data_IF_502544056189
#
_entry.id   IF_502544056189
#
_cell.length_a   1.000
_cell.length_b   1.000
_cell.length_c   1.000
_cell.angle_alpha   90.00
_cell.angle_beta   90.00
_cell.angle_gamma   90.00
#
_symmetry.space_group_name_H-M   'P 1'
#
loop_
_entity.id
_entity.type
_entity.pdbx_description
1 polymer ?
#
# COMPACT_ATOMS: atom_id res chain seq x y z
N UNK A 1 -23.49 -1.49 -14.77
CA UNK A 1 -22.43 -0.72 -15.59
C UNK A 1 -22.51 1.12 -14.90
N UNK A 2 -21.46 0.71 -13.82
CA UNK A 2 -20.71 2.13 -12.82
C UNK A 2 -20.05 2.32 -14.16
N UNK A 3 -20.50 4.03 -14.88
CA UNK A 3 -19.54 4.53 -15.59
C UNK A 3 -18.09 4.70 -15.27
N UNK A 4 -17.29 4.61 -15.65
CA UNK A 4 -15.73 4.27 -15.79
C UNK A 4 -15.60 5.99 -15.33
N UNK A 5 -15.55 6.14 -13.57
CA UNK A 5 -15.48 7.41 -13.16
C UNK A 5 -13.88 8.30 -13.37
N UNK A 6 -13.04 7.67 -14.17
CA UNK A 6 -11.51 8.22 -14.56
C UNK A 6 -10.90 7.75 -13.56
N UNK A 7 -10.88 6.93 -12.92
CA UNK A 7 -9.68 7.10 -11.60
C UNK A 7 -9.04 5.78 -12.24
N UNK A 8 -7.77 5.75 -12.06
CA UNK A 8 -6.45 5.32 -12.21
C UNK A 8 -5.85 4.45 -11.22
N UNK A 9 -5.84 5.48 -9.81
CA UNK A 9 -4.96 4.79 -8.96
C UNK A 9 -5.86 5.37 -7.69
N UNK A 10 -5.12 4.46 -6.92
CA UNK A 10 -5.83 5.34 -5.14
C UNK A 10 -4.67 4.82 -4.09
N UNK A 11 -4.50 5.69 -3.27
CA UNK A 11 -3.66 5.50 -2.41
C UNK A 11 -3.68 6.29 -1.15
N UNK A 12 -3.60 5.97 -0.13
CA UNK A 12 -3.38 6.40 1.30
C UNK A 12 -1.90 7.01 0.97
N UNK A 13 -1.58 7.84 1.97
CA UNK A 13 -0.19 8.44 2.73
C UNK A 13 0.59 7.48 4.03
N UNK A 14 1.67 8.17 4.19
CA UNK A 14 2.23 7.08 5.04
C UNK A 14 1.70 7.08 6.53
N UNK A 15 0.64 8.16 6.61
CA UNK A 15 0.08 8.24 8.13
C UNK A 15 -1.46 7.69 8.17
N UNK A 16 -1.96 7.18 6.67
CA UNK A 16 -3.17 6.70 6.47
C UNK A 16 -4.23 7.84 6.61
N UNK A 17 -4.07 9.14 7.07
CA UNK A 17 -4.86 10.36 7.30
C UNK A 17 -5.14 11.49 6.04
N UNK A 18 -4.29 10.81 4.99
CA UNK A 18 -5.20 11.33 3.17
C UNK A 18 -4.90 10.22 2.86
N UNK A 19 -6.00 10.39 1.80
CA UNK A 19 -5.75 9.44 0.04
C UNK A 19 -5.49 10.57 -0.94
N UNK A 20 -4.93 10.14 -1.96
CA UNK A 20 -4.54 10.64 -3.51
C UNK A 20 -5.95 9.75 -4.25
N UNK A 21 -6.21 10.25 -5.18
CA UNK A 21 -6.90 10.19 -6.23
C UNK A 21 -6.45 10.48 -7.57
N UNK A 22 -5.63 9.51 -8.31
CA UNK A 22 -4.90 9.82 -9.31
C UNK A 22 -6.24 9.55 -10.65
N UNK A 23 -6.19 10.41 -11.34
CA UNK A 23 -7.79 10.73 -12.19
C UNK A 23 -6.88 10.83 -13.64
N UNK A 24 -8.15 10.78 -14.97
CA UNK A 24 -7.69 11.12 -16.02
C UNK A 24 -8.04 12.56 -16.19
N UNK A 25 -8.74 12.94 -14.97
CA UNK A 25 -8.38 14.51 -15.15
C UNK A 25 -7.63 15.47 -14.31
N UNK A 26 -7.23 14.69 -13.97
CA UNK A 26 -5.61 15.48 -12.68
C UNK A 26 -5.37 14.17 -11.73
N UNK A 27 -5.24 15.29 -10.35
CA UNK A 27 -5.31 14.36 -9.17
C UNK A 27 -6.26 15.38 -8.26
N UNK A 28 -6.43 14.20 -7.17
CA UNK A 28 -7.08 14.82 -6.15
C UNK A 28 -6.76 14.42 -4.78
N UNK A 29 -6.51 15.15 -3.48
CA UNK A 29 -6.21 14.65 -2.38
C UNK A 29 -7.25 15.13 -1.88
N UNK A 30 -7.55 14.21 -0.58
CA UNK A 30 -9.02 13.96 0.16
C UNK A 30 -8.29 13.58 1.72
N UNK A 31 -8.81 14.34 2.83
CA UNK A 31 -8.65 13.79 4.01
C UNK A 31 -9.55 12.95 4.58
N UNK A 32 -9.45 12.25 5.17
CA UNK A 32 -9.99 10.88 5.69
C UNK A 32 -10.91 11.22 6.69
N UNK A 33 -10.38 11.54 7.74
CA UNK A 33 -11.59 12.32 9.05
C UNK A 33 -11.05 13.81 9.10
N UNK A 34 -11.70 14.57 9.04
CA UNK A 34 -13.28 13.90 8.48
C UNK A 34 -12.99 14.02 6.70
N UNK A 35 -14.05 13.52 6.32
CA UNK A 35 -13.83 13.53 4.60
C UNK A 35 -13.83 14.85 3.84
N UNK A 36 -13.13 15.18 3.57
CA UNK A 36 -12.78 16.73 2.69
C UNK A 36 -12.00 16.63 1.77
N UNK A 37 -12.05 17.08 0.58
CA UNK A 37 -11.24 17.51 -0.78
C UNK A 37 -10.11 18.79 0.12
N UNK A 38 -8.88 18.34 -0.10
CA UNK A 38 -7.81 19.06 0.50
C UNK A 38 -7.14 19.78 -0.57
N UNK A 39 -7.07 19.04 -1.99
CA UNK A 39 -6.89 19.78 -3.21
C UNK A 39 -6.74 19.24 -4.28
N UNK A 40 -7.34 19.77 -5.22
CA UNK A 40 -7.39 19.52 -6.79
C UNK A 40 -6.39 20.00 -7.50
N UNK A 41 -5.83 19.63 -8.31
CA UNK A 41 -5.23 19.56 -9.40
C UNK A 41 -5.79 19.05 -10.72
N UNK A 42 -6.23 20.16 -11.67
CA UNK A 42 -6.41 19.61 -13.00
C UNK A 42 -5.94 19.91 -13.89
N UNK A 43 -6.86 18.75 -15.27
CA UNK A 43 -6.04 18.45 -16.51
C UNK A 43 -4.73 19.21 -16.60
N UNK A 44 -5.61 20.82 -16.72
CA UNK A 44 -4.69 21.42 -17.40
C UNK A 44 -2.82 21.88 -16.67
N UNK A 45 -2.88 21.84 -15.36
CA UNK A 45 -1.45 21.57 -14.67
C UNK A 45 -0.99 20.77 -15.14
N UNK A 46 -1.97 19.10 -14.71
CA UNK A 46 -1.11 17.93 -14.17
C UNK A 46 -1.41 16.86 -15.37
N UNK A 47 -2.60 17.38 -16.13
CA UNK A 47 -2.55 16.11 -17.38
C UNK A 47 -3.57 15.24 -16.58
N UNK A 48 -3.70 13.99 -17.50
CA UNK A 48 -3.73 12.57 -16.95
C UNK A 48 -2.91 11.88 -15.87
N UNK A 49 -3.02 11.74 -14.62
CA UNK A 49 -2.11 11.09 -13.42
C UNK A 49 -2.67 9.25 -13.47
N UNK A 50 -1.31 8.58 -13.34
CA UNK A 50 -1.45 7.63 -13.10
C UNK A 50 -0.83 6.80 -12.09
N UNK A 51 0.08 7.59 -10.91
CA UNK A 51 0.70 7.27 -9.93
C UNK A 51 0.99 8.68 -9.35
N UNK A 52 0.48 8.46 -8.46
CA UNK A 52 1.14 9.60 -7.65
C UNK A 52 1.12 9.08 -6.05
N UNK A 53 2.08 10.02 -5.28
CA UNK A 53 2.73 9.78 -3.33
C UNK A 53 2.93 10.83 -2.96
N UNK A 54 2.12 11.50 -1.64
CA UNK A 54 2.47 11.92 -1.22
C UNK A 54 3.79 12.11 -0.23
N UNK A 55 4.49 12.75 0.37
CA UNK A 55 5.18 12.94 1.33
C UNK A 55 4.69 13.02 2.54
N UNK A 56 4.15 12.08 3.07
CA UNK A 56 2.77 12.33 4.28
C UNK A 56 2.07 13.67 4.60
N UNK A 57 2.24 14.76 5.13
CA UNK A 57 1.35 15.87 4.96
C UNK A 57 2.07 16.90 4.44
N UNK A 58 3.50 17.09 4.09
CA UNK A 58 4.02 18.04 3.34
C UNK A 58 3.79 19.00 2.01
N UNK A 59 3.94 19.58 1.90
CA UNK A 59 4.17 20.24 0.26
C UNK A 59 4.48 19.25 -0.89
N UNK A 60 5.06 18.29 -0.86
CA UNK A 60 5.95 17.71 -1.59
C UNK A 60 5.07 15.85 -2.16
N UNK A 61 4.99 16.37 -3.64
CA UNK A 61 3.99 15.36 -4.26
C UNK A 61 5.12 14.21 -5.09
N UNK A 62 5.15 13.39 -5.73
CA UNK A 62 5.82 13.17 -6.47
C UNK A 62 4.33 12.50 -7.18
N UNK A 63 4.37 12.21 -8.38
CA UNK A 63 3.63 11.89 -10.04
C UNK A 63 4.00 11.75 -11.02
N UNK A 64 3.74 10.37 -11.77
CA UNK A 64 3.84 10.36 -12.83
C UNK A 64 2.96 10.08 -13.79
N UNK A 65 2.98 10.73 -15.22
CA UNK A 65 1.69 10.61 -15.91
C UNK A 65 1.29 9.66 -16.79
N UNK A 66 0.06 9.08 -17.21
CA UNK A 66 0.00 8.08 -17.95
C UNK A 66 -1.71 8.59 -18.29
N UNK A 67 -2.34 7.33 -18.97
CA UNK A 67 -3.89 7.67 -19.10
C UNK A 67 -3.91 8.42 -20.74
N UNK A 68 -4.80 8.56 -21.19
CA UNK A 68 -5.56 8.99 -22.38
C UNK A 68 -5.06 10.57 -22.45
N UNK A 69 -4.75 11.16 -21.88
CA UNK A 69 -4.74 12.55 -21.79
C UNK A 69 -3.42 13.03 -20.67
N UNK A 70 -2.45 12.37 -21.00
CA UNK A 70 -0.95 12.48 -20.02
C UNK A 70 -0.45 13.64 -20.74
N UNK A 71 -0.37 14.84 -19.94
CA UNK A 71 0.65 15.34 -20.28
C UNK A 71 2.43 15.23 -20.09
N UNK A 72 2.69 14.23 -19.40
CA UNK A 72 3.74 13.69 -18.83
C UNK A 72 4.16 12.09 -19.22
N UNK A 73 5.19 11.79 -19.32
CA UNK A 73 5.66 10.72 -20.19
C UNK A 73 5.90 9.70 -18.50
N UNK A 74 5.24 8.35 -18.95
CA UNK A 74 4.65 7.17 -18.10
C UNK A 74 6.12 7.06 -17.34
N UNK A 75 7.38 7.29 -17.71
CA UNK A 75 8.70 6.36 -17.37
C UNK A 75 9.40 8.03 -16.79
N UNK A 76 9.12 9.06 -16.28
CA UNK A 76 9.52 10.28 -15.95
C UNK A 76 8.61 10.71 -14.53
N UNK A 77 9.40 10.33 -13.31
CA UNK A 77 8.71 10.85 -11.93
C UNK A 77 9.17 12.36 -11.86
N UNK A 78 8.07 13.20 -11.86
CA UNK A 78 7.84 14.59 -11.73
C UNK A 78 7.84 14.47 -10.22
N UNK A 79 8.06 15.57 -9.42
CA UNK A 79 7.99 16.40 -8.10
C UNK A 79 7.38 17.75 -7.86
N UNK A 80 6.46 17.79 -7.68
CA UNK A 80 5.72 18.71 -7.60
C UNK A 80 5.67 19.58 -5.87
N UNK A 81 5.68 20.61 -5.97
CA UNK A 81 5.75 21.09 -4.72
C UNK A 81 4.58 22.19 -4.76
N UNK A 82 3.87 21.44 -3.89
CA UNK A 82 2.56 22.31 -3.50
C UNK A 82 2.32 24.04 -3.10
N UNK A 83 4.04 24.05 -2.02
CA UNK A 83 3.65 25.57 -1.88
C UNK A 83 4.10 26.49 -2.72
N UNK A 84 5.06 26.16 -3.97
CA UNK A 84 5.65 27.01 -4.87
C UNK A 84 5.27 26.72 -5.96
N UNK A 85 3.85 25.90 -5.80
CA UNK A 85 2.93 25.65 -7.49
C UNK A 85 3.43 25.30 -8.63
N UNK A 86 4.67 24.74 -8.19
CA UNK A 86 5.85 23.94 -9.55
C UNK A 86 6.13 22.70 -9.36
N UNK A 87 6.65 22.34 -10.88
CA UNK A 87 7.51 20.95 -10.19
C UNK A 87 9.12 21.37 -10.11
N UNK A 88 9.49 20.87 -9.56
CA UNK A 88 10.75 20.98 -8.76
C UNK A 88 12.00 20.14 -9.06
N UNK A 89 11.30 18.90 -9.86
CA UNK A 89 12.62 17.89 -10.30
C UNK A 89 11.83 17.15 -11.43
N UNK A 90 12.69 16.21 -12.23
CA UNK A 90 12.03 15.57 -12.93
C UNK A 90 13.27 14.59 -12.89
N UNK A 91 13.01 13.01 -12.97
CA UNK A 91 13.63 12.11 -13.21
C UNK A 91 13.07 11.36 -14.20
N UNK A 92 14.03 11.15 -15.26
CA UNK A 92 13.03 9.69 -16.23
C UNK A 92 13.90 8.95 -16.88
N UNK A 93 12.98 7.71 -16.91
CA UNK A 93 13.56 6.05 -16.85
C UNK A 93 13.61 5.73 -17.82
N UNK A 94 14.26 4.45 -18.05
CA UNK A 94 14.35 3.37 -19.54
C UNK A 94 12.68 2.85 -19.87
N UNK A 95 11.91 2.78 -18.62
CA UNK A 95 11.11 2.03 -19.00
C UNK A 95 9.87 2.39 -17.83
N UNK A 96 8.57 1.93 -18.53
CA UNK A 96 7.12 2.92 -17.35
C UNK A 96 7.56 2.27 -16.27
N UNK A 97 7.42 3.34 -15.31
CA UNK A 97 7.34 3.37 -14.35
C UNK A 97 5.78 2.65 -13.45
N UNK A 98 6.08 1.53 -12.32
CA UNK A 98 5.25 0.51 -11.94
C UNK A 98 5.09 1.83 -10.38
N UNK A 99 5.95 1.79 -9.66
CA UNK A 99 5.62 2.18 -8.12
C UNK A 99 6.18 3.54 -8.28
N UNK A 100 6.22 4.55 -6.96
CA UNK A 100 6.88 5.00 -6.26
C UNK A 100 6.32 5.49 -5.09
N UNK A 101 8.06 5.51 -3.98
CA UNK A 101 7.45 5.13 -2.87
C UNK A 101 8.82 6.28 -1.91
N UNK A 102 7.94 7.12 -0.98
CA UNK A 102 8.65 8.08 -0.65
C UNK A 102 9.26 8.23 1.06
N UNK A 103 10.22 8.38 1.19
CA UNK A 103 10.41 8.89 2.58
C UNK A 103 10.84 10.46 2.56
N UNK A 104 11.31 10.58 3.71
CA UNK A 104 11.84 11.98 3.91
C UNK A 104 13.18 12.30 3.72
N UNK A 105 13.93 10.65 3.39
CA UNK A 105 15.59 10.92 3.30
C UNK A 105 15.53 9.87 1.70
N UNK A 106 14.72 9.28 1.11
CA UNK A 106 14.67 8.70 -0.21
C UNK A 106 13.67 8.66 -1.01
N UNK A 107 13.99 8.46 -1.95
CA UNK A 107 12.73 8.30 -2.92
C UNK A 107 12.83 6.59 -3.69
N UNK A 108 12.20 5.95 -3.59
CA UNK A 108 12.38 4.31 -4.64
C UNK A 108 11.47 4.45 -5.12
N UNK A 109 11.67 4.41 -6.59
CA UNK A 109 11.15 4.17 -7.92
C UNK A 109 11.22 2.11 -8.95
N UNK A 110 10.08 1.91 -8.53
CA UNK A 110 9.90 0.35 -9.06
C UNK A 110 9.70 0.63 -10.58
N UNK A 111 10.91 0.03 -11.38
CA UNK A 111 10.22 -0.74 -12.93
C UNK A 111 9.50 -1.81 -12.74
N UNK A 112 9.67 -2.36 -14.12
CA UNK A 112 9.21 -3.82 -13.93
C UNK A 112 10.34 -4.78 -13.35
N UNK A 113 11.33 -4.70 -13.42
CA UNK A 113 12.54 -5.74 -13.27
C UNK A 113 13.62 -5.10 -12.53
N UNK A 114 13.28 -3.97 -12.32
CA UNK A 114 14.46 -3.06 -11.54
C UNK A 114 13.97 -2.04 -10.45
N UNK A 115 14.18 -1.81 -9.22
CA UNK A 115 14.11 -1.13 -8.40
C UNK A 115 15.53 0.04 -8.08
N UNK A 116 15.13 1.59 -8.45
CA UNK A 116 16.05 2.33 -7.76
C UNK A 116 15.92 3.32 -6.88
N UNK A 117 16.77 3.34 -6.06
CA UNK A 117 16.73 4.01 -4.78
C UNK A 117 17.76 5.36 -4.84
N UNK A 118 16.86 6.14 -4.59
CA UNK A 118 17.73 7.74 -4.67
C UNK A 118 17.55 8.51 -3.49
N UNK A 119 19.23 8.96 -2.76
CA UNK A 119 18.94 10.27 -1.92
C UNK A 119 17.77 11.49 -2.45
N UNK A 120 16.86 11.64 -1.39
CA UNK A 120 15.85 12.91 -1.26
C UNK A 120 15.89 13.44 0.21
N UNK A 121 15.40 14.99 -0.28
CA UNK A 121 15.33 16.01 -1.51
C UNK A 121 16.18 16.19 -2.35
N UNK A 122 17.36 16.54 -1.48
CA UNK A 122 18.61 17.18 -2.21
C UNK A 122 20.03 17.33 -1.30
N UNK A 123 21.07 16.65 -2.51
CA UNK A 123 21.10 17.00 -4.07
C UNK A 123 20.08 15.46 -4.17
N UNK A 124 19.37 14.95 -5.23
CA UNK A 124 18.99 13.89 -5.32
C UNK A 124 19.74 12.95 -6.24
N UNK A 125 20.31 12.03 -5.50
CA UNK A 125 21.25 10.93 -6.34
C UNK A 125 21.02 9.79 -6.44
N UNK A 126 21.48 8.82 -7.35
CA UNK A 126 21.14 7.30 -7.00
C UNK A 126 21.83 6.69 -6.56
N UNK A 127 21.27 6.34 -5.18
CA UNK A 127 22.28 5.89 -4.35
C UNK A 127 22.89 4.41 -5.10
N UNK A 128 21.93 3.72 -5.72
CA UNK A 128 21.99 1.87 -6.23
C UNK A 128 20.77 1.90 -6.80
N UNK A 129 21.09 0.68 -7.56
CA UNK A 129 19.82 -0.10 -8.50
C UNK A 129 20.03 -1.70 -8.02
N UNK A 130 18.68 -2.14 -7.99
CA UNK A 130 18.18 -3.59 -7.68
C UNK A 130 17.49 -4.44 -8.51
N UNK A 131 18.21 -5.75 -8.98
CA UNK A 131 17.29 -6.14 -9.71
C UNK A 131 16.08 -6.77 -9.38
N UNK A 132 15.15 -7.02 -9.77
CA UNK A 132 14.21 -8.04 -8.94
C UNK A 132 13.75 -8.62 -10.31
N UNK A 133 13.02 -9.70 -9.69
CA UNK A 133 12.20 -10.92 -10.90
C UNK A 133 10.90 -9.78 -11.47
N UNK A 134 10.58 -10.61 -12.41
CA UNK A 134 8.96 -10.08 -12.92
C UNK A 134 8.10 -9.07 -12.39
N UNK A 135 7.95 -8.05 -11.97
CA UNK A 135 7.23 -6.91 -11.03
C UNK A 135 6.33 -6.00 -11.63
N UNK A 136 5.18 -6.77 -12.34
CA UNK A 136 4.35 -5.76 -12.98
C UNK A 136 3.25 -5.21 -12.82
N UNK A 137 3.22 -5.41 -11.50
CA UNK A 137 2.19 -4.61 -9.97
C UNK A 137 3.29 -3.43 -9.72
N UNK A 138 4.64 -3.46 -9.70
CA UNK A 138 5.58 -2.54 -8.66
C UNK A 138 5.43 -2.23 -7.34
N UNK A 139 5.24 -4.10 -7.02
CA UNK A 139 5.78 -4.37 -5.60
C UNK A 139 6.70 -3.73 -4.78
N UNK A 140 7.28 -2.53 -4.16
CA UNK A 140 7.80 -1.80 -3.98
C UNK A 140 7.16 -1.69 -2.26
N UNK A 141 7.84 -1.90 -0.70
CA UNK A 141 7.14 -1.40 0.06
C UNK A 141 8.24 -0.45 0.95
N UNK A 142 8.35 -0.17 1.89
CA UNK A 142 9.19 0.59 3.04
C UNK A 142 8.59 1.04 3.99
N UNK A 143 9.67 1.14 4.48
CA UNK A 143 9.10 1.34 6.66
C UNK A 143 9.48 3.06 6.91
N UNK A 144 8.17 3.67 6.99
CA UNK A 144 8.01 5.29 6.42
C UNK A 144 8.08 5.75 7.79
N UNK A 145 8.48 5.56 9.26
CA UNK A 145 9.31 6.36 10.25
C UNK A 145 10.66 6.23 10.28
N UNK A 146 10.47 7.47 10.68
CA UNK A 146 12.20 8.36 10.94
C UNK A 146 12.80 7.56 11.91
N UNK A 147 11.95 7.22 13.38
CA UNK A 147 12.11 6.69 14.26
C UNK A 147 12.12 4.77 14.16
N UNK A 148 12.10 4.48 13.09
CA UNK A 148 12.11 3.28 12.51
C UNK A 148 13.14 2.55 12.98
N UNK A 149 13.07 1.49 13.90
CA UNK A 149 14.26 0.25 14.31
C UNK A 149 15.10 -0.28 12.69
N UNK A 150 14.92 -0.03 11.84
CA UNK A 150 15.31 -0.36 10.74
C UNK A 150 14.81 0.51 9.39
N UNK A 151 15.61 0.87 8.36
CA UNK A 151 15.13 1.74 7.60
C UNK A 151 14.75 0.67 6.17
N UNK A 152 13.88 -0.30 6.23
CA UNK A 152 13.59 -0.99 5.68
C UNK A 152 13.23 -1.02 4.39
N UNK A 153 13.63 -1.40 3.34
CA UNK A 153 13.15 -1.76 2.10
C UNK A 153 12.89 -3.27 1.86
N UNK A 154 11.58 -3.53 1.10
CA UNK A 154 10.85 -4.75 1.24
C UNK A 154 10.44 -4.88 -0.25
N UNK A 155 11.15 -5.86 -1.45
CA UNK A 155 10.37 -6.17 -3.03
C UNK A 155 10.37 -7.60 -2.85
N UNK A 156 10.18 -7.98 -4.35
CA UNK A 156 10.00 -9.25 -4.81
C UNK A 156 11.57 -9.84 -5.16
N UNK A 157 11.95 -11.21 -4.58
CA UNK A 157 13.31 -11.38 -5.16
C UNK A 157 13.30 -12.28 -5.99
N UNK A 158 14.19 -12.73 -6.89
CA UNK A 158 14.43 -13.28 -8.14
C UNK A 158 13.61 -14.62 -7.79
N UNK A 159 14.13 -15.71 -6.89
CA UNK A 159 12.94 -16.94 -6.99
C UNK A 159 11.38 -16.49 -6.49
N UNK A 160 10.47 -17.33 -7.49
CA UNK A 160 9.15 -16.86 -7.18
C UNK A 160 8.53 -17.11 -5.72
N UNK A 161 7.93 -16.25 -5.40
CA UNK A 161 7.26 -15.81 -4.33
C UNK A 161 7.78 -15.45 -3.18
N UNK A 162 9.62 -15.46 -3.19
CA UNK A 162 10.30 -14.40 -2.75
C UNK A 162 10.44 -13.14 -2.48
N UNK A 163 10.62 -12.76 -1.32
CA UNK A 163 11.19 -11.44 -0.85
C UNK A 163 12.38 -11.26 -0.23
N UNK A 164 12.90 -10.00 -1.15
CA UNK A 164 13.97 -9.25 -0.65
C UNK A 164 13.92 -8.47 -0.07
N UNK A 165 14.77 -8.11 1.36
CA UNK A 165 15.04 -7.12 2.35
C UNK A 165 15.89 -6.71 2.51
N UNK A 166 15.88 -5.09 2.54
CA UNK A 166 17.77 -4.42 2.19
C UNK A 166 17.67 -2.85 3.22
N UNK A 167 18.88 -2.95 3.77
CA UNK A 167 18.93 -2.01 4.95
C UNK A 167 18.86 -0.50 4.23
N UNK A 168 18.21 0.73 4.10
CA UNK A 168 18.34 1.42 3.42
C UNK A 168 19.24 2.68 3.95
N UNK A 169 19.28 2.19 5.63
CA UNK A 169 20.47 3.30 6.39
C UNK A 169 22.07 2.53 6.20
N UNK A 170 22.11 1.77 5.45
CA UNK A 170 23.36 0.75 4.88
C UNK A 170 23.91 1.30 3.40
N UNK A 171 23.17 2.06 3.24
CA UNK A 171 23.45 3.02 1.64
C UNK A 171 24.55 3.37 0.52
N UNK A 172 25.05 4.34 2.31
CA UNK A 172 26.22 5.61 2.08
C UNK A 172 27.42 4.83 1.50
N UNK A 173 28.35 5.40 0.65
CA UNK A 173 29.43 4.88 -0.08
C UNK A 173 30.53 3.60 1.16
N UNK A 174 30.98 2.30 0.58
CA UNK A 174 31.66 1.98 2.19
C UNK A 174 31.00 1.15 2.90
N UNK A 175 29.21 1.17 3.15
CA UNK A 175 28.34 0.24 3.63
C UNK A 175 27.73 -0.39 2.49
N UNK A 176 27.89 -1.27 2.55
CA UNK A 176 27.14 -2.71 1.52
C UNK A 176 26.47 -3.78 2.65
N UNK A 177 25.19 -3.55 2.43
CA UNK A 177 24.35 -4.55 2.86
C UNK A 177 23.66 -5.25 1.50
N UNK A 178 23.68 -6.72 1.63
CA UNK A 178 23.29 -7.54 0.50
C UNK A 178 21.88 -7.71 0.81
N UNK A 179 21.00 -7.95 -0.01
CA UNK A 179 19.46 -8.05 0.47
C UNK A 179 19.37 -9.37 0.68
N UNK A 180 18.63 -9.93 2.05
CA UNK A 180 18.21 -10.71 2.63
C UNK A 180 17.22 -11.14 1.98
N UNK A 181 17.16 -12.47 1.75
CA UNK A 181 16.17 -13.43 1.01
C UNK A 181 15.05 -14.01 2.22
N UNK A 182 13.59 -13.95 1.79
CA UNK A 182 12.34 -14.55 2.47
C UNK A 182 11.85 -15.35 1.88
N UNK A 183 11.55 -16.89 1.93
CA UNK A 183 11.13 -17.73 1.37
C UNK A 183 9.59 -17.38 1.31
N UNK A 184 9.09 -16.50 1.22
CA UNK A 184 7.82 -16.18 1.68
C UNK A 184 6.10 -16.88 0.80
N UNK A 185 6.61 -17.53 -0.10
CA UNK A 185 5.38 -18.61 -0.89
C UNK A 185 5.70 -19.08 -2.22
N UNK A 186 5.40 -20.14 -2.33
CA UNK A 186 5.51 -21.23 -3.60
C UNK A 186 5.26 -20.21 -5.08
N UNK A 187 3.75 -19.48 -4.91
CA UNK A 187 3.59 -18.78 -5.96
C UNK A 187 4.13 -17.73 -6.13
N UNK A 188 3.87 -16.58 -6.83
CA UNK A 188 3.87 -15.61 -7.42
C UNK A 188 3.24 -14.56 -6.20
N UNK A 189 4.38 -13.26 -6.07
CA UNK A 189 4.13 -12.54 -4.95
C UNK A 189 2.48 -11.88 -5.55
N UNK A 190 1.54 -11.18 -4.97
CA UNK A 190 0.66 -10.64 -5.27
C UNK A 190 -0.04 -8.91 -4.55
N UNK A 191 0.85 -9.18 -3.46
CA UNK A 191 0.76 -8.16 -2.29
C UNK A 191 1.70 -8.18 -1.45
N UNK A 192 2.54 -7.13 -0.96
CA UNK A 192 3.55 -6.71 -0.06
C UNK A 192 2.94 -5.55 0.62
N UNK A 193 3.24 -5.53 1.99
CA UNK A 193 3.46 -4.20 2.89
C UNK A 193 4.37 -4.53 4.47
N UNK A 194 4.81 -2.92 4.14
CA UNK A 194 5.98 -3.40 5.58
C UNK A 194 5.02 -2.28 6.50
N UNK A 195 5.47 -2.62 7.90
CA UNK A 195 4.50 -1.87 8.94
C UNK A 195 5.77 -0.36 9.04
N UNK A 196 5.28 0.53 9.73
CA UNK A 196 5.93 1.71 9.89
C UNK A 196 7.47 1.84 10.33
N UNK A 197 7.87 0.95 11.70
CA UNK A 197 8.67 0.55 12.08
C UNK A 197 9.93 -0.03 11.36
N UNK A 198 9.44 -0.93 10.39
CA UNK A 198 9.93 -1.64 9.56
C UNK A 198 10.30 -3.05 10.18
N UNK A 199 9.95 -3.50 11.21
CA UNK A 199 10.00 -4.71 12.15
C UNK A 199 9.02 -6.04 11.59
N UNK A 200 8.02 -5.83 10.65
CA UNK A 200 7.15 -6.70 10.28
C UNK A 200 6.92 -6.48 8.95
N UNK A 201 6.89 -8.01 7.65
CA UNK A 201 6.38 -7.90 6.41
C UNK A 201 5.05 -8.46 6.14
N UNK A 202 3.87 -8.29 5.64
CA UNK A 202 2.94 -9.14 5.16
C UNK A 202 3.18 -9.37 4.04
N UNK A 203 2.81 -10.40 3.37
CA UNK A 203 3.07 -10.73 1.87
C UNK A 203 1.79 -11.76 1.50
N UNK A 204 1.00 -11.85 0.34
CA UNK A 204 0.05 -12.94 0.23
C UNK A 204 1.09 -13.04 -1.51
N UNK A 205 0.34 -14.49 -1.88
CA UNK A 205 0.77 -14.52 -2.91
C UNK A 205 -0.36 -14.78 -3.81
N UNK A 206 -0.13 -14.55 -5.46
CA UNK A 206 -1.25 -14.78 -6.44
C UNK A 206 -2.48 -15.45 -5.49
N UNK A 207 -2.42 -17.01 -4.98
CA UNK A 207 -3.60 -17.16 -4.89
C UNK A 207 -4.78 -16.84 -3.54
N UNK A 208 -4.10 -15.85 -3.14
CA UNK A 208 -4.98 -14.92 -1.77
C UNK A 208 -5.68 -15.63 -1.08
N UNK A 209 -5.52 -16.44 -0.64
CA UNK A 209 -6.12 -17.38 0.34
C UNK A 209 -5.67 -17.78 2.17
N UNK A 210 -3.84 -17.07 1.66
CA UNK A 210 -3.28 -16.77 3.10
C UNK A 210 -2.64 -15.78 2.48
N UNK A 211 -2.66 -14.82 4.15
CA UNK A 211 -1.69 -13.71 4.39
C UNK A 211 -0.48 -13.98 5.07
N UNK A 212 0.65 -13.90 5.04
CA UNK A 212 1.71 -14.27 5.87
C UNK A 212 2.69 -12.94 6.40
N UNK A 213 2.47 -13.05 7.40
CA UNK A 213 3.10 -11.71 8.82
C UNK A 213 4.75 -12.64 8.89
N UNK A 214 5.67 -11.67 8.24
CA UNK A 214 6.94 -11.75 8.90
C UNK A 214 8.02 -10.68 10.05
N UNK A 215 8.64 -11.98 11.02
CA UNK A 215 9.64 -10.56 11.75
C UNK A 215 10.79 -10.30 10.64
N UNK A 216 10.93 -8.95 10.37
CA UNK A 216 11.77 -8.77 9.27
C UNK A 216 13.25 -8.82 9.74
N UNK A 217 13.46 -9.09 11.72
CA UNK A 217 14.98 -8.37 11.72
C UNK A 217 15.20 -9.88 12.41
N UNK A 218 14.61 -10.76 12.41
CA UNK A 218 14.47 -12.60 13.10
C UNK A 218 14.45 -13.24 11.79
N UNK A 219 14.04 -12.54 10.98
CA UNK A 219 13.32 -13.09 9.37
C UNK A 219 12.50 -15.09 9.17
N UNK A 220 11.52 -15.09 10.06
CA UNK A 220 10.98 -15.85 10.74
C UNK A 220 9.32 -15.93 10.81
N UNK A 221 8.33 -16.47 10.20
CA UNK A 221 7.02 -16.49 10.09
C UNK A 221 6.61 -16.23 11.48
N UNK A 222 5.71 -15.29 11.36
CA UNK A 222 4.54 -14.86 12.93
C UNK A 222 3.89 -15.30 13.27
N UNK A 223 2.84 -15.31 11.93
CA UNK A 223 1.54 -15.47 11.99
C UNK A 223 0.88 -16.01 10.76
N UNK A 224 0.36 -16.95 10.22
CA UNK A 224 -0.50 -16.83 9.25
C UNK A 224 -1.86 -16.84 9.15
N UNK A 225 -2.29 -15.93 8.43
CA UNK A 225 -3.86 -15.73 8.18
C UNK A 225 -4.49 -16.03 6.83
N UNK A 226 -5.81 -16.45 7.43
CA UNK A 226 -6.71 -17.30 6.62
C UNK A 226 -7.18 -15.89 6.07
N UNK A 227 -7.59 -15.46 4.74
CA UNK A 227 -8.91 -14.69 4.05
C UNK A 227 -9.81 -15.52 3.62
N UNK A 228 -9.50 -16.46 3.41
CA UNK A 228 -11.03 -17.29 2.97
C UNK A 228 -10.30 -18.53 2.32
N UNK A 229 -11.63 -19.56 2.15
CA UNK A 229 -11.26 -20.77 1.42
C UNK A 229 -10.91 -20.77 0.01
N UNK A 230 -11.65 -19.42 -0.88
CA UNK A 230 -11.31 -19.83 -1.85
C UNK A 230 -9.81 -19.00 -2.31
N UNK A 231 -9.37 -19.04 -3.80
CA UNK A 231 -8.34 -18.07 -4.40
C UNK A 231 -9.57 -16.74 -4.50
N UNK A 232 -8.29 -15.43 -4.37
CA UNK A 232 -8.70 -14.16 -4.17
C UNK A 232 -7.90 -13.45 -4.70
N UNK A 233 -7.92 -12.27 -5.80
CA UNK A 233 -6.98 -11.36 -6.08
C UNK A 233 -6.75 -9.79 -5.04
N UNK A 234 -5.90 -10.28 -4.35
CA UNK A 234 -5.69 -9.25 -3.15
C UNK A 234 -5.30 -7.51 -3.87
N UNK A 235 -5.76 -6.69 -3.51
CA UNK A 235 -5.91 -5.47 -4.12
C UNK A 235 -4.92 -4.42 -2.72
N UNK A 236 -4.98 -4.32 -1.71
CA UNK A 236 -4.04 -4.01 -0.62
C UNK A 236 -3.95 -5.17 0.88
N UNK A 237 -3.12 -5.26 1.35
CA UNK A 237 -2.23 -5.32 2.67
C UNK A 237 -2.18 -4.10 3.46
N UNK A 238 -2.52 -3.46 4.59
CA UNK A 238 -2.48 -2.04 5.66
C UNK A 238 -2.42 -2.81 6.85
N UNK A 239 -0.87 -2.49 7.50
CA UNK A 239 -0.62 -2.66 8.89
C UNK A 239 -1.85 -1.12 9.63
N UNK A 240 -2.00 -1.74 10.60
CA UNK A 240 -2.41 -0.56 11.70
C UNK A 240 -1.44 0.58 11.93
N UNK A 241 -1.45 1.76 12.20
CA UNK A 241 0.17 2.81 13.06
C UNK A 241 0.35 2.07 13.70
N UNK A 242 -0.02 1.52 14.62
CA UNK A 242 0.66 0.91 15.85
C UNK A 242 0.86 -0.97 15.53
N UNK A 243 0.59 -1.24 14.51
CA UNK A 243 0.79 -2.78 14.52
C UNK A 243 -0.03 -3.44 15.03
N UNK A 244 -1.27 -3.59 15.60
CA UNK A 244 -1.89 -3.94 16.36
C UNK A 244 -3.03 -4.74 15.31
N UNK A 245 -3.38 -4.40 14.37
CA UNK A 245 -3.93 -4.71 13.20
C UNK A 245 -3.25 -4.80 11.76
N UNK A 246 -3.98 -5.71 10.82
CA UNK A 246 -4.04 -5.73 9.09
C UNK A 246 -5.31 -5.66 8.16
N UNK A 247 -5.25 -5.04 7.80
CA UNK A 247 -6.52 -5.21 6.97
C UNK A 247 -6.38 -5.77 5.42
N UNK A 248 -7.17 -6.58 4.82
CA UNK A 248 -6.92 -6.81 3.43
C UNK A 248 -8.30 -6.81 2.79
N UNK A 249 -8.12 -6.24 1.53
CA UNK A 249 -9.27 -6.50 0.70
C UNK A 249 -9.02 -7.27 -0.64
N UNK A 250 -10.17 -7.51 -1.38
CA UNK A 250 -10.43 -8.25 -2.57
C UNK A 250 -11.44 -8.13 -3.25
N UNK A 251 -10.74 -8.92 -4.19
CA UNK A 251 -12.04 -9.29 -5.26
C UNK A 251 -13.52 -9.94 -5.03
N UNK A 252 -13.52 -10.63 -4.28
CA UNK A 252 -14.40 -11.00 -3.11
C UNK A 252 -15.31 -9.88 -2.72
N UNK A 253 -15.32 -8.57 -3.29
CA UNK A 253 -15.78 -7.30 -2.63
C UNK A 253 -16.21 -7.68 -0.98
N UNK A 254 -15.38 -8.17 0.17
CA UNK A 254 -14.59 -7.98 1.53
C UNK A 254 -13.51 -7.54 1.61
N UNK A 255 -13.29 -6.97 2.95
CA UNK A 255 -12.60 -6.27 3.68
C UNK A 255 -12.45 -7.04 4.73
N UNK A 256 -11.24 -7.91 5.24
CA UNK A 256 -10.74 -8.99 6.65
C UNK A 256 -9.75 -7.86 7.20
N UNK A 257 -10.37 -8.33 8.89
CA UNK A 257 -9.72 -7.36 9.86
C UNK A 257 -8.95 -8.68 11.00
N UNK A 258 -7.54 -8.11 10.89
CA UNK A 258 -6.62 -9.37 11.64
C UNK A 258 -6.04 -8.73 12.27
N UNK A 259 -6.32 -9.32 13.77
CA UNK A 259 -5.32 -8.85 15.02
C UNK A 259 -4.08 -9.66 15.28
N UNK A 260 -2.95 -8.77 15.54
CA UNK A 260 -1.40 -9.05 14.87
C UNK A 260 -0.99 -9.05 16.62
N UNK A 261 -1.24 -8.32 17.57
CA UNK A 261 -0.50 -8.16 18.71
C UNK A 261 -1.51 -9.45 19.87
N UNK A 262 -3.00 -9.29 19.83
CA UNK A 262 -3.62 -9.79 20.53
C UNK A 262 -4.18 -10.85 19.58
N UNK A 263 -3.52 -11.87 19.02
CA UNK A 263 -4.13 -12.75 17.97
C UNK A 263 -4.99 -13.95 18.61
N UNK A 264 -5.61 -13.71 20.02
CA UNK A 264 -6.57 -14.62 20.57
C UNK A 264 -8.24 -14.23 20.36
N UNK A 265 -8.53 -12.69 19.63
CA UNK A 265 -8.95 -12.24 18.85
C UNK A 265 -9.15 -12.48 17.55
N UNK A 266 -8.41 -13.30 16.89
CA UNK A 266 -8.48 -13.96 15.99
C UNK A 266 -9.24 -15.12 15.85
N UNK A 267 -10.39 -15.39 14.69
CA UNK A 267 -11.52 -16.77 15.01
C UNK A 267 -10.30 -17.38 14.52
N UNK A 268 -10.51 -18.94 14.96
CA UNK A 268 -10.07 -20.57 14.88
C UNK A 268 -10.72 -21.24 14.44
N UNK A 269 -10.55 -22.36 13.45
CA UNK A 269 -11.31 -23.22 13.03
C UNK A 269 -11.30 -24.41 13.65
N UNK A 270 -12.66 -24.81 14.65
CA UNK A 270 -12.56 -25.65 15.71
C UNK A 270 -12.24 -27.31 15.31
N UNK A 271 -11.71 -27.67 13.91
CA UNK A 271 -11.14 -28.43 13.73
C UNK A 271 -9.59 -28.79 14.33
N UNK A 272 -8.92 -28.09 14.86
CA UNK A 272 -7.52 -27.88 15.82
C UNK A 272 -7.84 -28.84 16.81
N UNK A 273 -9.23 -29.44 17.55
CA UNK A 273 -9.09 -30.36 18.60
C UNK A 273 -8.81 -31.97 18.38
N UNK A 274 -8.74 -31.76 16.79
CA UNK A 274 -8.22 -33.43 16.61
C UNK A 274 -6.73 -33.27 16.47
N UNK A 275 -5.73 -33.01 17.55
CA UNK A 275 -4.09 -33.25 17.42
C UNK A 275 -4.04 -34.98 16.77
N UNK A 276 -2.89 -35.08 15.95
CA UNK A 276 -2.46 -35.86 15.65
C UNK A 276 -1.28 -35.89 14.12
N UNK A 277 -0.98 -34.57 13.44
CA UNK A 277 -0.10 -34.69 12.18
C UNK A 277 0.47 -33.14 12.66
N UNK A 278 1.69 -33.06 13.45
CA UNK A 278 2.50 -32.30 12.63
C UNK A 278 2.77 -31.05 13.36
N UNK A 279 3.96 -30.26 13.06
CA UNK A 279 3.97 -28.90 13.43
C UNK A 279 3.57 -27.97 12.19
N UNK A 280 2.38 -28.20 12.15
CA UNK A 280 1.34 -27.46 11.62
C UNK A 280 1.07 -26.10 11.96
N UNK A 281 1.34 -24.98 11.80
CA UNK A 281 0.99 -23.54 11.84
C UNK A 281 -0.82 -23.35 11.77
N UNK A 282 -1.77 -23.49 12.39
CA UNK A 282 -3.18 -23.13 12.17
C UNK A 282 -2.91 -21.56 11.82
N UNK A 283 -3.73 -21.90 10.82
CA UNK A 283 -4.09 -20.66 10.14
C UNK A 283 -4.78 -19.91 10.83
N UNK A 284 -5.07 -18.82 11.07
CA UNK A 284 -6.24 -17.82 11.90
C UNK A 284 -7.21 -16.90 11.10
N UNK A 285 -7.96 -16.78 11.44
CA UNK A 285 -9.39 -16.92 10.66
C UNK A 285 -9.63 -15.28 10.98
N UNK A 286 -9.82 -14.03 10.04
CA UNK A 286 -10.59 -12.55 10.55
C UNK A 286 -11.41 -12.56 11.96
N UNK A 287 -10.68 -11.25 12.56
CA UNK A 287 -11.80 -10.98 13.86
C UNK A 287 -12.69 -10.49 13.24
N UNK A 288 -12.87 -9.43 12.32
CA UNK A 288 -13.71 -9.08 11.91
C UNK A 288 -13.61 -9.12 10.49
N UNK A 289 -15.21 -8.44 9.25
CA UNK A 289 -15.36 -8.67 8.04
C UNK A 289 -16.38 -7.61 7.72
N UNK A 290 -16.12 -6.56 6.63
CA UNK A 290 -17.72 -6.01 6.03
C UNK A 290 -17.52 -6.03 4.80
N UNK A 291 -17.90 -5.70 3.97
CA UNK A 291 -18.67 -5.51 2.71
C UNK A 291 -18.49 -4.43 1.85
N UNK A 292 -17.61 -4.56 0.33
CA UNK A 292 -17.63 -2.77 -0.10
C UNK A 292 -18.49 -3.32 -1.94
N UNK A 293 -18.59 -2.74 -2.64
CA UNK A 293 -18.95 -3.28 -4.04
C UNK A 293 -18.08 -4.25 -4.74
N UNK A 294 -19.27 -5.67 -4.90
CA UNK A 294 -17.86 -6.53 -4.89
C UNK A 294 -17.44 -6.15 -6.57
N UNK A 295 -16.11 -7.05 -7.12
CA UNK A 295 -14.97 -6.53 -7.97
C UNK A 295 -14.62 -5.40 -8.25
N UNK A 296 -15.20 -4.30 -7.48
CA UNK A 296 -14.28 -3.50 -7.50
C UNK A 296 -13.37 -3.24 -6.37
N UNK A 297 -12.17 -2.89 -7.13
CA UNK A 297 -11.01 -2.87 -6.53
C UNK A 297 -11.47 -1.37 -5.51
N UNK A 298 -10.29 -1.90 -4.06
CA UNK A 298 -10.46 -1.06 -3.21
C UNK A 298 -9.19 -0.68 -2.42
N UNK A 299 -8.56 0.50 -2.03
CA UNK A 299 -7.42 0.61 -0.78
C UNK A 299 -8.22 0.75 0.64
N UNK A 300 -7.34 0.38 1.76
CA UNK A 300 -7.49 0.38 3.07
C UNK A 300 -6.91 0.90 3.88
N UNK A 301 -7.24 1.48 4.74
CA UNK A 301 -6.72 2.04 5.86
C UNK A 301 -7.15 2.23 7.32
N UNK A 302 -6.47 1.69 8.12
CA UNK A 302 -6.78 2.54 9.54
C UNK A 302 -6.94 3.42 9.92
N UNK A 303 -8.49 4.13 10.42
CA UNK A 303 -8.49 5.35 10.95
C UNK A 303 -8.40 5.02 12.06
N UNK A 304 -9.25 6.82 13.35
CA UNK A 304 -9.17 6.35 14.96
C UNK A 304 -10.41 5.62 14.94
N UNK A 305 -9.92 5.13 16.24
CA UNK A 305 -11.26 4.59 17.19
C UNK A 305 -11.70 3.28 16.66
N UNK A 306 -10.67 2.37 16.38
CA UNK A 306 -10.23 1.20 15.68
C UNK A 306 -11.97 1.06 14.46
N UNK A 307 -11.48 1.97 13.42
CA UNK A 307 -12.19 2.34 12.39
C UNK A 307 -11.17 1.54 11.21
N UNK A 308 -11.73 1.25 10.31
CA UNK A 308 -11.37 1.25 8.93
C UNK A 308 -11.79 1.34 7.87
N UNK A 309 -11.65 1.98 6.78
CA UNK A 309 -11.54 3.09 5.82
C UNK A 309 -11.06 2.21 4.36
N UNK A 310 -12.11 1.80 3.69
CA UNK A 310 -12.23 1.67 2.31
C UNK A 310 -12.71 2.54 1.02
N UNK A 311 -11.71 2.82 0.01
CA UNK A 311 -12.01 3.55 -0.83
C UNK A 311 -11.94 3.07 -2.10
N UNK A 312 -12.87 3.16 -2.91
CA UNK A 312 -12.82 2.38 -4.18
C UNK A 312 -12.88 2.85 -5.18
N UNK A 313 -12.69 2.30 -6.61
CA UNK A 313 -11.93 2.76 -7.48
C UNK A 313 -13.58 3.06 -8.33
N UNK A 314 -14.80 2.92 -7.93
CA UNK A 314 -16.27 3.63 -8.44
C UNK A 314 -16.43 5.04 -7.60
N UNK A 315 -15.42 5.61 -7.21
CA UNK A 315 -15.94 7.05 -6.14
C UNK A 315 -15.71 6.66 -4.90
N UNK A 316 -16.71 5.64 -4.36
CA UNK A 316 -17.07 5.54 -3.13
C UNK A 316 -15.96 5.31 -1.63
N UNK A 317 -16.55 5.77 -0.55
CA UNK A 317 -16.16 5.96 0.54
C UNK A 317 -17.00 5.16 1.64
N UNK A 318 -16.01 4.39 2.01
CA UNK A 318 -16.76 3.55 3.06
C UNK A 318 -15.90 3.57 4.99
N UNK A 319 -16.68 3.39 5.70
CA UNK A 319 -15.76 4.30 6.80
C UNK A 319 -16.95 2.56 7.99
N UNK A 320 -16.14 1.71 8.63
CA UNK A 320 -16.53 0.81 9.42
C UNK A 320 -15.54 0.52 10.94
N UNK A 321 -16.09 0.57 11.91
CA UNK A 321 -15.79 0.62 13.29
C UNK A 321 -15.98 -0.86 13.63
N UNK A 322 -15.00 -1.73 14.23
CA UNK A 322 -14.80 -2.93 14.64
C UNK A 322 -14.57 -3.06 16.02
N UNK A 323 -14.89 -4.27 16.68
CA UNK A 323 -14.96 -4.52 18.19
C UNK A 323 -13.88 -5.72 18.40
N UNK A 324 -13.35 -5.77 19.46
CA UNK A 324 -12.47 -7.22 20.29
C UNK A 324 -13.31 -8.21 19.92
N UNK A 325 -14.77 -8.25 19.93
CA UNK A 325 -15.67 -9.08 19.65
C UNK A 325 -15.85 -9.53 18.27
N UNK A 326 -15.13 -8.52 17.49
CA UNK A 326 -15.61 -9.24 15.97
C UNK A 326 -16.91 -8.66 15.56
N UNK A 327 -17.21 -7.45 15.94
CA UNK A 327 -18.53 -6.67 15.44
C UNK A 327 -17.95 -5.78 14.91
N UNK A 328 -18.57 -5.61 13.22
CA UNK A 328 -18.03 -4.46 12.24
C UNK A 328 -19.19 -3.85 11.61
N UNK A 329 -19.21 -2.33 12.00
CA UNK A 329 -21.01 -1.57 11.73
C UNK A 329 -20.11 -0.80 10.71
N UNK A 330 -20.76 -0.28 9.97
CA UNK A 330 -20.98 0.96 8.92
C UNK A 330 -20.98 2.57 9.88
N UNK A 331 -19.55 3.08 9.74
CA UNK A 331 -19.93 4.65 10.39
C UNK A 331 -20.29 5.74 9.55
N UNK A 332 -19.81 5.76 8.50
CA UNK A 332 -19.60 6.99 7.23
C UNK A 332 -19.60 6.03 5.96
N UNK A 333 -20.83 6.63 4.61
CA UNK A 333 -20.18 5.91 3.61
C UNK A 333 -20.47 7.28 2.64
N UNK A 334 -19.51 7.86 2.09
CA UNK A 334 -19.92 8.99 1.15
C UNK A 334 -19.48 8.71 -0.79
N UNK A 335 -19.91 9.30 -1.68
CA UNK A 335 -19.39 8.96 -2.73
C UNK A 335 -18.07 10.56 -3.11
N UNK A 336 -17.23 10.30 -2.93
CA UNK A 336 -16.22 10.97 -2.23
C UNK A 336 -15.26 12.17 -3.49
N UNK A 337 -15.89 11.62 -5.03
CA UNK A 337 -15.97 12.53 -5.76
C UNK A 337 -17.19 13.89 -6.15
N UNK A 338 -18.03 13.73 -5.81
CA UNK A 338 -19.35 13.94 -5.92
C UNK A 338 -19.52 15.75 -4.49
N UNK A 339 -18.12 15.38 -3.53
CA UNK A 339 -18.53 16.26 -2.17
C UNK A 339 -18.21 17.53 -2.61
N UNK A 340 -17.64 17.56 -3.94
CA UNK A 340 -17.75 19.52 -4.38
C UNK A 340 -19.37 20.27 -4.49
N UNK A 341 -20.07 19.74 -4.65
CA UNK A 341 -21.76 19.82 -5.37
C UNK A 341 -22.29 20.38 -3.89
N UNK A 342 -21.90 20.35 -2.85
CA UNK A 342 -22.52 20.82 -1.62
C UNK A 342 -22.30 21.82 -1.38
N UNK A 343 -21.56 22.64 -1.60
CA UNK A 343 -20.84 24.16 -1.19
C UNK A 343 -21.55 25.39 -2.17
N UNK A 344 -22.49 25.42 -3.08
CA UNK A 344 -23.64 26.24 -3.72
C UNK A 344 -24.54 26.68 -3.42
N UNK A 345 -24.61 26.87 -1.78
CA UNK A 345 -26.64 26.83 -1.23
C UNK A 345 -26.09 28.28 -0.20
#
# INVERSE_FOLDING_TARGET
MTAMRGIHNLRFNQDQGCFMCCMESGLRIYNVEPLVEKAHFENDLMGSIVIAEMLWRTNVIAVVGGGTRAKFADNTVLIYDDLSKKFVMEVTFTSPIKAVRLRRDKMVVALQREIHVFSFPTPTRRLLTLETRDNPKGLVELATLVSAQKQLLAFPGHKLGSVQLLDLGATEAGSSSAPVTLAAHQGALACLAVNGNGTMVATASAQGTLVRVWDSIRRHLLIELRRGADPATLYCITFSRDSEFLCVSSDKGTVHIFALKDTRLNRRSTFSKMGFLGNYIESQWALATFTVPPECACVCAFGARNSVIAVCMDGTFHKYIFTAEGNCNRQAFDVFLDLCDDNDF
#
